data_IF_181239504185
#
_entry.id   IF_181239504185
#
_cell.length_a   1.000
_cell.length_b   1.000
_cell.length_c   1.000
_cell.angle_alpha   90.00
_cell.angle_beta   90.00
_cell.angle_gamma   90.00
#
_symmetry.space_group_name_H-M   'P 1'
#
loop_
_entity.id
_entity.type
_entity.pdbx_description
1 polymer ?
#
# COMPACT_ATOMS: atom_id res chain seq x y z
N UNK A 1 -9.01 6.93 -22.09
CA UNK A 1 -7.81 6.84 -21.04
C UNK A 1 -7.31 6.29 -20.39
N UNK A 2 -6.32 5.87 -20.13
CA UNK A 2 -5.68 4.42 -19.20
C UNK A 2 -5.64 5.30 -17.67
N UNK A 3 -6.46 4.28 -16.81
CA UNK A 3 -5.87 4.60 -15.60
C UNK A 3 -5.04 4.44 -14.56
N UNK A 4 -4.92 5.35 -14.02
CA UNK A 4 -3.48 5.74 -13.45
C UNK A 4 -3.43 4.26 -12.28
N UNK A 5 -1.88 3.96 -12.16
CA UNK A 5 -1.34 3.03 -11.61
C UNK A 5 -1.17 3.13 -10.03
N UNK A 6 -1.21 2.54 -9.39
CA UNK A 6 -1.21 3.15 -8.26
C UNK A 6 -0.77 1.90 -7.36
N UNK A 7 0.24 1.71 -6.43
CA UNK A 7 0.37 0.26 -5.66
C UNK A 7 0.47 1.24 -4.00
N UNK A 8 -0.62 0.29 -3.49
CA UNK A 8 -0.75 0.59 -1.63
C UNK A 8 0.02 -0.39 -1.05
N UNK A 9 0.75 0.25 -0.23
CA UNK A 9 1.37 -0.15 1.00
C UNK A 9 0.59 -0.85 2.01
N UNK A 10 1.09 -1.08 2.90
CA UNK A 10 0.04 -2.11 3.83
C UNK A 10 -0.57 -0.80 5.02
N UNK A 11 0.18 0.39 5.16
CA UNK A 11 -0.21 1.35 5.89
C UNK A 11 -1.34 1.94 5.36
N UNK A 12 -1.71 1.90 4.11
CA UNK A 12 -2.82 2.43 3.13
C UNK A 12 -3.83 1.19 3.37
N UNK A 13 -3.66 0.41 2.85
CA UNK A 13 -4.65 -0.91 2.82
C UNK A 13 -5.18 -0.95 4.39
N UNK A 14 -4.65 -0.96 5.04
CA UNK A 14 -4.82 -0.97 6.77
C UNK A 14 -6.51 -0.03 6.65
N UNK A 15 -6.27 1.25 6.08
CA UNK A 15 -7.32 1.68 6.47
C UNK A 15 -8.58 1.54 5.66
N UNK A 16 -8.22 0.80 4.80
CA UNK A 16 -9.45 0.21 4.20
C UNK A 16 -10.47 -0.87 5.06
N UNK A 17 -9.70 -1.13 6.40
CA UNK A 17 -10.63 -2.22 7.03
C UNK A 17 -10.84 -1.68 8.50
N UNK A 18 -9.97 -0.54 8.92
CA UNK A 18 -9.47 0.14 10.26
C UNK A 18 -9.29 1.33 10.68
N UNK A 19 -9.85 1.98 10.75
CA UNK A 19 -10.22 3.75 11.27
C UNK A 19 -9.12 4.19 12.33
N UNK A 20 -8.22 3.10 12.98
CA UNK A 20 -7.06 3.49 13.46
C UNK A 20 -6.38 4.65 13.58
N UNK A 21 -6.15 5.57 14.48
CA UNK A 21 -5.46 6.84 13.78
C UNK A 21 -6.28 8.20 13.02
N UNK A 22 -6.93 7.40 12.44
CA UNK A 22 -7.89 8.34 11.59
C UNK A 22 -7.42 9.06 11.22
N UNK A 23 -6.00 9.33 10.61
CA UNK A 23 -5.55 10.19 9.80
C UNK A 23 -5.56 9.73 8.14
N UNK A 24 -6.11 10.23 7.54
CA UNK A 24 -5.74 9.71 5.71
C UNK A 24 -7.17 8.62 5.26
N UNK A 25 -7.91 8.44 6.32
CA UNK A 25 -8.75 7.17 6.11
C UNK A 25 -9.63 7.59 5.24
N UNK A 26 -10.11 8.78 5.08
CA UNK A 26 -11.34 8.99 3.93
C UNK A 26 -10.63 9.14 2.45
N UNK A 27 -9.45 9.49 2.59
CA UNK A 27 -8.44 9.75 1.36
C UNK A 27 -8.19 8.16 0.80
N UNK A 28 -7.84 7.16 2.23
CA UNK A 28 -7.75 5.44 1.78
C UNK A 28 -8.60 5.07 0.67
N UNK A 29 -9.48 5.31 1.89
CA UNK A 29 -10.93 4.64 1.45
C UNK A 29 -11.65 5.46 -0.38
N UNK A 30 -11.26 6.48 -0.14
CA UNK A 30 -11.75 7.31 -1.89
C UNK A 30 -10.66 6.79 -3.02
N UNK A 31 -9.72 6.03 -2.94
CA UNK A 31 -8.44 5.35 -3.56
C UNK A 31 -9.48 3.99 -4.00
N UNK A 32 -10.42 4.12 -3.33
CA UNK A 32 -11.37 2.41 -3.51
C UNK A 32 -12.30 2.96 -4.48
N UNK A 33 -13.04 4.11 -4.55
CA UNK A 33 -14.49 5.09 -4.78
C UNK A 33 -13.46 5.00 -6.64
N UNK A 34 -12.31 5.48 -6.41
CA UNK A 34 -11.57 5.64 -7.43
C UNK A 34 -11.23 4.36 -8.24
N UNK A 35 -11.03 2.94 -7.80
CA UNK A 35 -10.67 2.07 -8.06
C UNK A 35 -12.13 1.88 -8.98
N UNK A 36 -13.30 1.83 -8.00
CA UNK A 36 -14.50 1.31 -8.74
C UNK A 36 -15.07 2.12 -10.15
N UNK A 37 -14.31 3.28 -10.30
CA UNK A 37 -14.51 4.25 -11.21
C UNK A 37 -13.70 3.51 -12.47
N UNK A 38 -12.77 3.04 -12.32
CA UNK A 38 -11.74 2.76 -13.17
C UNK A 38 -10.87 4.13 -13.59
N UNK A 39 -10.90 4.96 -12.68
CA UNK A 39 -10.08 6.53 -12.43
C UNK A 39 -8.43 5.74 -12.31
N UNK A 40 -8.47 4.41 -11.30
CA UNK A 40 -6.75 4.43 -10.78
C UNK A 40 -7.00 2.82 -11.42
N UNK A 41 -5.73 2.21 -11.17
CA UNK A 41 -5.63 0.67 -11.18
C UNK A 41 -5.15 0.49 -9.52
N UNK A 42 -5.58 -0.12 -8.98
CA UNK A 42 -4.90 -0.53 -7.19
C UNK A 42 -4.19 -1.69 -7.58
N UNK A 43 -3.64 -1.75 -7.06
CA UNK A 43 -3.00 -3.34 -6.59
C UNK A 43 -1.67 -3.22 -5.08
N UNK A 44 -1.30 -3.92 -4.95
CA UNK A 44 -0.86 -4.29 -3.62
C UNK A 44 0.22 -5.64 -3.94
N UNK A 45 1.39 -5.48 -3.24
CA UNK A 45 2.36 -6.49 -3.20
C UNK A 45 1.62 -8.15 -2.39
N UNK A 46 2.34 -9.14 -2.79
CA UNK A 46 1.95 -10.22 -2.14
C UNK A 46 2.49 -10.39 -0.44
N UNK A 47 3.16 -9.55 -0.24
CA UNK A 47 3.72 -9.22 1.23
C UNK A 47 2.47 -8.66 1.98
N UNK A 48 2.21 -8.08 1.33
CA UNK A 48 0.92 -6.82 1.76
C UNK A 48 0.15 -7.64 2.82
N UNK A 49 -0.50 -8.53 2.88
CA UNK A 49 -1.75 -9.46 3.76
C UNK A 49 -0.96 -10.01 4.85
N UNK A 50 0.54 -10.34 4.77
CA UNK A 50 1.09 -10.39 6.08
C UNK A 50 1.44 -9.25 6.38
N UNK A 51 1.64 -7.98 6.42
CA UNK A 51 1.97 -7.05 7.35
C UNK A 51 0.60 -6.41 7.69
N UNK A 52 -0.94 -6.18 6.89
CA UNK A 52 -2.17 -5.84 7.05
C UNK A 52 -2.22 -6.66 8.30
N UNK A 53 -2.39 -8.45 8.43
CA UNK A 53 -2.80 -9.44 9.52
C UNK A 53 -1.83 -8.53 10.68
N UNK A 54 -0.74 -8.85 10.37
CA UNK A 54 0.05 -8.58 11.43
C UNK A 54 0.20 -7.33 12.54
N UNK A 55 -0.30 -6.30 11.94
CA UNK A 55 -1.26 -4.91 12.08
C UNK A 55 -2.38 -5.14 13.55
N UNK A 56 -2.64 -6.28 12.48
CA UNK A 56 -4.58 -6.26 13.41
C UNK A 56 -4.12 -6.96 14.66
N UNK A 57 -3.50 -8.19 14.55
CA UNK A 57 -3.00 -9.08 14.97
C UNK A 57 -2.35 -8.23 16.60
N UNK A 58 -1.46 -7.50 15.97
CA UNK A 58 -0.73 -6.95 17.34
C UNK A 58 -0.66 -5.24 17.85
N UNK A 59 -1.61 -4.85 17.18
CA UNK A 59 -1.58 -3.62 17.39
C UNK A 59 -2.94 -3.01 18.29
N UNK A 60 -2.68 -2.55 19.02
CA UNK A 60 -3.52 -2.30 20.49
C UNK A 60 -4.39 -3.12 21.24
N UNK A 61 -5.70 -3.05 20.69
CA UNK A 61 -5.84 -4.36 21.84
C UNK A 61 -5.84 -6.11 21.07
N UNK A 62 -5.91 -5.54 19.68
CA UNK A 62 -5.68 -6.90 18.83
C UNK A 62 -6.96 -7.59 18.74
N UNK A 63 -7.12 -7.64 17.16
CA UNK A 63 -8.29 -8.20 16.38
C UNK A 63 -8.25 -9.71 16.28
N UNK A 64 -9.02 -10.32 16.81
CA UNK A 64 -9.61 -11.44 16.81
C UNK A 64 -8.91 -12.30 15.88
N UNK A 65 -8.44 -13.46 15.36
CA UNK A 65 -7.97 -14.43 14.68
C UNK A 65 -9.53 -14.42 13.36
N UNK A 66 -10.31 -14.93 13.83
CA UNK A 66 -11.15 -14.99 12.67
C UNK A 66 -11.95 -14.36 12.00
N UNK A 67 -11.76 -12.72 12.44
CA UNK A 67 -11.71 -11.46 12.22
C UNK A 67 -11.05 -10.90 10.94
N UNK A 68 -9.34 -11.12 11.27
CA UNK A 68 -8.43 -10.91 10.89
C UNK A 68 -8.50 -11.82 9.12
N UNK A 69 -8.57 -12.99 9.53
CA UNK A 69 -9.06 -14.23 8.50
C UNK A 69 -10.23 -13.56 7.18
N UNK A 70 -11.58 -12.88 8.02
CA UNK A 70 -12.00 -12.15 7.17
C UNK A 70 -11.64 -11.06 5.89
N UNK A 71 -10.96 -10.26 6.97
CA UNK A 71 -10.20 -8.95 6.41
C UNK A 71 -9.09 -9.72 5.20
N UNK A 72 -8.67 -11.00 5.56
CA UNK A 72 -7.46 -11.20 4.19
C UNK A 72 -8.24 -11.50 3.09
N UNK A 73 -9.27 -12.04 4.07
CA UNK A 73 -9.90 -12.45 2.46
C UNK A 73 -10.59 -11.81 1.31
N UNK A 74 -11.16 -10.50 2.00
CA UNK A 74 -11.65 -9.38 1.52
C UNK A 74 -10.63 -8.45 0.51
N UNK A 75 -9.31 -8.24 1.29
CA UNK A 75 -8.35 -7.63 0.57
C UNK A 75 -8.24 -8.67 -0.97
N UNK A 76 -7.89 -9.90 -0.43
CA UNK A 76 -7.55 -10.45 -1.74
C UNK A 76 -8.51 -10.56 -2.97
N UNK A 77 -9.76 -10.23 -2.83
CA UNK A 77 -10.74 -9.70 -3.58
C UNK A 77 -10.51 -8.14 -3.99
N UNK A 78 -10.23 -7.69 -3.43
CA UNK A 78 -10.50 -5.93 -3.36
C UNK A 78 -9.81 -5.50 -4.84
N UNK A 79 -8.01 -5.97 -4.58
CA UNK A 79 -7.05 -5.78 -5.97
C UNK A 79 -5.92 -6.79 -6.23
N UNK A 80 -5.66 -6.76 -7.52
CA UNK A 80 -4.21 -7.64 -7.34
C UNK A 80 -3.65 -7.77 -6.48
N UNK A 81 -2.78 -8.59 -6.28
CA UNK A 81 -1.11 -8.66 -5.55
C UNK A 81 -0.49 -9.24 -6.34
N UNK A 82 0.75 -8.45 -6.38
CA UNK A 82 2.01 -8.43 -7.16
C UNK A 82 3.11 -9.03 -6.47
N UNK A 83 3.61 -10.15 -7.36
CA UNK A 83 4.66 -10.31 -6.85
C UNK A 83 5.97 -9.89 -7.47
N UNK A 84 6.78 -9.54 -6.89
CA UNK A 84 8.20 -8.50 -7.10
C UNK A 84 9.17 -9.42 -7.78
N UNK A 85 9.60 -9.13 -8.80
CA UNK A 85 10.40 -10.28 -10.00
C UNK A 85 11.89 -9.94 -9.23
N UNK A 86 12.76 -10.48 -9.43
CA UNK A 86 14.23 -10.54 -8.81
C UNK A 86 15.34 -9.14 -9.19
N UNK A 87 14.69 -8.37 -10.47
CA UNK A 87 15.15 -7.33 -10.76
C UNK A 87 14.84 -6.45 -9.86
N UNK A 88 13.40 -6.07 -9.46
CA UNK A 88 12.87 -5.67 -8.74
C UNK A 88 13.07 -5.46 -7.55
N UNK A 89 13.27 -6.80 -6.33
CA UNK A 89 13.96 -6.81 -5.79
C UNK A 89 15.28 -6.22 -5.71
N UNK A 90 16.37 -6.90 -6.28
CA UNK A 90 17.48 -5.79 -6.46
C UNK A 90 17.55 -4.89 -6.38
N UNK A 91 16.67 -3.74 -7.06
CA UNK A 91 16.44 -2.27 -6.91
C UNK A 91 16.18 -2.35 -5.72
N UNK A 92 14.94 -2.85 -4.96
CA UNK A 92 14.47 -2.75 -3.51
C UNK A 92 16.01 -2.71 -2.43
N UNK A 93 16.66 -3.63 -2.82
CA UNK A 93 17.99 -3.67 -2.21
C UNK A 93 18.64 -2.46 -2.14
N UNK A 94 18.99 -1.75 -3.17
CA UNK A 94 19.64 -0.34 -3.47
C UNK A 94 19.10 0.61 -2.72
N UNK A 95 17.39 1.02 -2.98
CA UNK A 95 16.78 1.86 -2.34
C UNK A 95 16.85 1.78 -1.03
N UNK A 96 17.01 0.54 -0.35
CA UNK A 96 16.95 0.32 1.24
C UNK A 96 18.05 0.53 1.80
N UNK A 97 19.54 0.53 0.84
CA UNK A 97 20.87 0.78 1.53
C UNK A 97 20.96 2.28 1.63
N UNK A 98 20.43 3.03 0.30
CA UNK A 98 20.42 4.12 0.05
C UNK A 98 19.70 4.89 1.25
N UNK A 99 18.21 4.78 1.41
CA UNK A 99 17.40 5.25 1.92
C UNK A 99 17.37 5.20 3.60
N UNK A 100 18.15 3.99 3.96
CA UNK A 100 18.30 3.24 5.36
C UNK A 100 16.65 2.37 5.69
N UNK A 101 16.01 2.37 4.33
CA UNK A 101 14.51 1.53 4.96
C UNK A 101 14.98 -0.02 4.89
N UNK A 102 13.76 -0.73 5.64
CA UNK A 102 13.88 -1.96 5.51
C UNK A 102 13.85 -2.57 4.09
N UNK A 103 13.88 -3.92 3.53
CA UNK A 103 13.87 -4.29 2.19
C UNK A 103 12.18 -4.49 1.77
N UNK A 104 11.12 -4.82 2.84
CA UNK A 104 9.50 -4.21 2.77
C UNK A 104 9.33 -3.11 2.55
N UNK A 105 9.63 -2.13 2.58
CA UNK A 105 9.28 -1.24 2.39
C UNK A 105 9.97 -1.01 1.04
N UNK A 106 11.29 -0.81 0.92
CA UNK A 106 12.04 -0.42 -0.11
C UNK A 106 11.02 -1.14 -1.31
N UNK A 107 10.99 -2.55 -1.18
CA UNK A 107 10.11 -3.57 -2.19
C UNK A 107 9.23 -2.43 -2.75
N UNK A 108 8.10 -1.96 -1.98
CA UNK A 108 7.09 -0.73 -2.55
C UNK A 108 7.39 -0.37 -3.27
N UNK A 109 8.33 0.48 -3.28
CA UNK A 109 8.99 1.55 -4.15
C UNK A 109 9.90 1.52 -5.07
N UNK A 110 10.31 0.31 -5.31
CA UNK A 110 10.75 -0.58 -6.32
C UNK A 110 10.43 -1.18 -7.75
N UNK A 111 8.95 -1.63 -6.93
CA UNK A 111 7.97 -2.13 -7.48
C UNK A 111 7.05 -0.92 -8.62
N UNK A 112 6.75 0.28 -8.01
CA UNK A 112 5.95 1.46 -8.27
C UNK A 112 6.86 1.97 -9.31
N UNK A 113 8.32 2.04 -8.77
CA UNK A 113 8.81 2.85 -9.85
C UNK A 113 9.55 2.12 -11.17
N UNK A 114 9.63 0.72 -10.94
CA UNK A 114 9.61 -0.44 -11.83
C UNK A 114 8.42 -0.58 -13.07
N UNK A 115 7.31 -0.22 -12.46
CA UNK A 115 6.03 -0.13 -13.05
C UNK A 115 5.28 1.41 -13.98
N UNK A 116 5.69 1.89 -13.35
CA UNK A 116 5.45 3.63 -13.35
C UNK A 116 4.13 3.80 -12.81
N UNK A 117 4.19 3.27 -11.44
CA UNK A 117 2.98 3.61 -10.70
C UNK A 117 3.65 4.35 -10.00
N UNK A 118 2.63 5.17 -9.14
CA UNK A 118 2.64 6.15 -8.22
C UNK A 118 2.38 5.04 -6.75
N UNK A 119 3.50 5.34 -5.23
CA UNK A 119 3.13 4.95 -4.45
C UNK A 119 2.47 5.29 -3.46
N UNK A 120 1.01 4.65 -2.80
CA UNK A 120 0.18 5.37 -1.83
C UNK A 120 1.12 4.92 -0.56
N UNK A 121 0.99 5.62 -0.01
CA UNK A 121 1.81 5.65 2.26
C UNK A 121 1.35 6.06 2.72
N UNK A 122 1.86 5.42 4.29
CA UNK A 122 1.36 6.73 5.27
C UNK A 122 2.63 6.30 5.97
N UNK A 123 3.80 5.80 5.33
CA UNK A 123 4.92 5.41 6.30
C UNK A 123 5.91 6.35 5.97
N UNK A 124 5.99 7.61 7.02
CA UNK A 124 6.99 8.84 7.54
C UNK A 124 8.20 8.68 6.35
N UNK A 125 9.44 6.98 6.72
CA UNK A 125 10.47 7.13 6.03
C UNK A 125 10.05 7.25 4.07
N UNK A 126 9.16 6.45 3.45
CA UNK A 126 9.00 6.41 2.70
C UNK A 126 8.53 7.77 1.98
N UNK A 127 8.06 8.77 2.59
CA UNK A 127 7.02 10.04 2.49
C UNK A 127 8.32 11.15 2.37
N UNK A 128 9.41 11.26 3.56
CA UNK A 128 10.61 12.17 3.72
C UNK A 128 11.15 11.67 2.45
N UNK A 129 11.54 10.68 1.88
CA UNK A 129 12.63 10.20 0.83
C UNK A 129 12.08 10.50 0.00
N UNK A 130 10.66 11.25 -0.89
CA UNK A 130 9.98 11.19 -1.83
C UNK A 130 9.75 10.27 -2.45
N UNK A 131 9.74 8.84 -1.87
CA UNK A 131 9.58 7.72 -2.71
C UNK A 131 7.83 7.00 -2.81
N UNK A 132 7.24 8.04 -1.94
CA UNK A 132 5.54 7.67 -1.74
C UNK A 132 5.08 8.91 -1.61
N UNK A 133 3.62 8.70 -1.46
CA UNK A 133 2.83 10.03 -1.51
C UNK A 133 1.70 9.49 -0.68
N UNK A 134 1.01 10.26 -0.11
CA UNK A 134 -0.45 10.31 0.58
C UNK A 134 -1.17 10.15 -0.06
N UNK A 135 -2.69 8.90 0.24
CA UNK A 135 -3.45 8.99 -0.64
C UNK A 135 -4.23 10.41 -1.11
N UNK A 136 -4.27 11.20 0.31
CA UNK A 136 -4.70 12.64 -0.47
C UNK A 136 -4.32 13.44 -1.54
N UNK A 137 -2.70 13.22 -1.26
CA UNK A 137 -2.18 14.06 -2.39
C UNK A 137 -2.09 13.33 -3.70
N UNK A 138 -2.71 11.99 -3.62
CA UNK A 138 -2.98 11.18 -5.27
C UNK A 138 -4.20 11.82 -5.83
N UNK A 139 -5.24 11.66 -4.44
CA UNK A 139 -6.26 11.94 -5.12
C UNK A 139 -6.60 13.74 -5.51
N UNK A 140 -5.60 14.47 -5.25
CA UNK A 140 -5.87 15.99 -5.54
C UNK A 140 -5.08 15.77 -7.07
N UNK A 141 -4.09 15.06 -7.38
CA UNK A 141 -3.33 15.21 -8.83
C UNK A 141 -4.16 14.20 -9.63
N UNK A 142 -5.13 13.39 -9.16
CA UNK A 142 -6.30 13.01 -9.88
C UNK A 142 -7.44 14.08 -10.48
N UNK A 143 -7.57 15.05 -9.78
CA UNK A 143 -8.67 16.10 -10.06
C UNK A 143 -9.90 15.73 -9.53
#
# INVERSE_FOLDING_TARGET
>A
MSATDVVCDASVALKWFHSAGEEEVDSARGLLDRYRERAVALEVLDLTPYEVGNALLRGGPGVPAHLVAVVLEALAEICPQLAPTTSELRDAALLAERHGLTLYDAAYAAVAQARGARLATLDRQLLDNGLGRRPSAILEDLG
#
